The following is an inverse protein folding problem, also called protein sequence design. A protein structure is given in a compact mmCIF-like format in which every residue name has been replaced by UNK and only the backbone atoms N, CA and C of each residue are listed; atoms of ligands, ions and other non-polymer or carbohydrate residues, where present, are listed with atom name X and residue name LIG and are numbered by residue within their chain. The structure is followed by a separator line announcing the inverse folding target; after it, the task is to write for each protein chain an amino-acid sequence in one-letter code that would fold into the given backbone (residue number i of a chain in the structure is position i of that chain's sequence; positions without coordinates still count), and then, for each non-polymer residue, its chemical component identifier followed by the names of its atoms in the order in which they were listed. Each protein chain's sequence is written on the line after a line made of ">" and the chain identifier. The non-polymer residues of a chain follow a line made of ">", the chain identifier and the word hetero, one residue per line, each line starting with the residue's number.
data_IF_805461455759
#
_entry.id   IF_805461455759
#
_cell.length_a   1.000
_cell.length_b   1.000
_cell.length_c   1.000
_cell.angle_alpha   90.00
_cell.angle_beta   90.00
_cell.angle_gamma   90.00
#
_symmetry.space_group_name_H-M   'P 1'
#
loop_
_entity.id
_entity.type
_entity.pdbx_description
1 polymer ?
#
# COMPACT_ATOMS: atom_id res chain seq x y z
N UNK A 1 -20.90 -4.28 -4.29
CA UNK A 1 -20.43 -4.16 -2.75
C UNK A 1 -21.24 -4.92 -1.85
N UNK A 2 -20.64 -6.43 -1.76
CA UNK A 2 -21.39 -7.05 -0.62
C UNK A 2 -20.84 -5.74 0.98
N UNK A 3 -22.54 -5.43 0.88
CA UNK A 3 -22.41 -5.21 2.72
C UNK A 3 -22.48 -6.42 3.47
N UNK A 4 -21.62 -6.37 4.45
CA UNK A 4 -21.72 -7.30 5.61
C UNK A 4 -23.47 -6.89 6.43
N UNK A 5 -23.98 -7.69 6.05
CA UNK A 5 -25.11 -7.55 6.64
C UNK A 5 -24.75 -8.43 8.02
N UNK A 6 -24.46 -7.30 9.13
CA UNK A 6 -24.66 -7.58 10.78
C UNK A 6 -25.78 -8.02 11.03
N UNK A 7 -26.64 -8.94 11.61
CA UNK A 7 -27.46 -9.67 12.10
C UNK A 7 -27.39 -9.97 13.12
N UNK A 8 -27.87 -9.55 14.61
CA UNK A 8 -27.69 -9.60 15.49
C UNK A 8 -28.64 -11.13 15.72
N UNK A 9 -27.35 -12.21 17.35
CA UNK A 9 -27.23 -12.90 17.95
C UNK A 9 -28.20 -13.65 17.29
N UNK A 10 -27.72 -14.81 16.96
CA UNK A 10 -28.41 -16.83 16.76
C UNK A 10 -26.65 -17.27 16.36
N UNK A 11 -25.93 -17.55 16.50
CA UNK A 11 -24.28 -17.37 16.15
C UNK A 11 -24.27 -19.27 16.56
N UNK A 12 -25.12 -20.22 15.47
CA UNK A 12 -24.79 -21.08 14.93
C UNK A 12 -23.40 -20.62 13.88
N UNK A 13 -22.18 -20.97 14.01
CA UNK A 13 -21.13 -21.00 13.43
C UNK A 13 -21.50 -21.88 11.99
N UNK A 14 -21.94 -21.39 11.02
CA UNK A 14 -21.85 -21.95 9.38
C UNK A 14 -20.75 -22.32 9.43
N UNK A 15 -20.49 -23.60 9.31
CA UNK A 15 -19.27 -24.37 8.58
C UNK A 15 -19.55 -24.14 7.05
N UNK A 16 -17.73 -23.15 6.99
CA UNK A 16 -17.46 -22.81 5.39
C UNK A 16 -16.59 -24.36 5.14
N UNK A 17 -17.00 -24.77 3.86
CA UNK A 17 -15.87 -25.69 3.88
C UNK A 17 -15.77 -25.52 2.24
N UNK A 18 -14.68 -26.03 2.20
CA UNK A 18 -13.89 -25.94 0.73
C UNK A 18 -14.73 -27.05 -0.27
N UNK A 19 -15.35 -26.04 -1.84
CA UNK A 19 -16.21 -26.31 -2.34
C UNK A 19 -15.68 -26.20 -3.59
N UNK A 20 -16.23 -26.38 -4.62
CA UNK A 20 -16.06 -26.41 -6.01
C UNK A 20 -17.38 -26.10 -6.62
N UNK A 21 -17.60 -24.66 -7.93
CA UNK A 21 -18.31 -24.92 -8.72
C UNK A 21 -18.46 -26.30 -9.65
N UNK A 22 -19.37 -27.54 -10.15
CA UNK A 22 -19.71 -27.96 -10.87
C UNK A 22 -19.78 -27.96 -12.34
N UNK A 23 -20.23 -28.63 -13.14
CA UNK A 23 -20.89 -28.70 -14.38
C UNK A 23 -22.31 -28.26 -14.37
N UNK A 24 -22.70 -28.52 -13.13
CA UNK A 24 -24.49 -28.24 -13.20
C UNK A 24 -24.59 -26.92 -12.77
N UNK A 25 -23.75 -26.77 -11.63
CA UNK A 25 -23.57 -24.99 -10.96
C UNK A 25 -23.59 -24.13 -12.55
N UNK A 26 -22.67 -24.57 -13.10
CA UNK A 26 -21.72 -23.55 -14.44
C UNK A 26 -22.83 -23.37 -15.24
N UNK A 27 -23.74 -24.54 -15.63
CA UNK A 27 -24.89 -24.60 -16.79
C UNK A 27 -25.68 -23.81 -16.47
N UNK A 28 -26.07 -23.24 -15.24
CA UNK A 28 -27.27 -22.49 -14.53
C UNK A 28 -27.02 -20.92 -14.81
N UNK A 29 -25.27 -20.46 -15.00
CA UNK A 29 -25.17 -19.19 -14.96
C UNK A 29 -25.51 -18.54 -16.30
N UNK A 30 -25.71 -17.26 -16.35
CA UNK A 30 -26.35 -16.00 -17.07
C UNK A 30 -24.92 -15.41 -17.67
N UNK A 31 -23.94 -16.27 -18.85
CA UNK A 31 -22.98 -15.88 -19.38
C UNK A 31 -23.24 -14.57 -20.36
N UNK A 32 -24.26 -14.15 -20.35
CA UNK A 32 -24.36 -12.96 -21.18
C UNK A 32 -24.11 -11.50 -19.72
N UNK A 33 -25.05 -11.78 -18.88
CA UNK A 33 -24.44 -11.33 -17.61
C UNK A 33 -23.16 -10.63 -17.20
N UNK A 34 -22.76 -12.31 -16.91
CA UNK A 34 -21.43 -12.16 -16.25
C UNK A 34 -20.20 -11.96 -17.31
N UNK A 35 -20.67 -11.90 -18.76
CA UNK A 35 -20.10 -11.08 -19.67
C UNK A 35 -19.85 -9.40 -19.24
N UNK A 36 -21.29 -8.52 -19.44
CA UNK A 36 -21.57 -7.70 -19.37
C UNK A 36 -20.84 -6.78 -17.67
N UNK A 37 -20.99 -7.53 -17.08
CA UNK A 37 -20.45 -7.24 -15.61
C UNK A 37 -19.00 -7.35 -15.60
N UNK A 38 -17.99 -7.86 -16.78
CA UNK A 38 -16.69 -7.94 -16.78
C UNK A 38 -16.24 -6.81 -17.49
N UNK A 39 -16.81 -6.27 -18.46
CA UNK A 39 -16.64 -5.68 -19.45
C UNK A 39 -17.55 -4.45 -18.47
N UNK A 40 -17.95 -3.93 -18.02
CA UNK A 40 -18.48 -3.33 -16.77
C UNK A 40 -17.00 -2.81 -16.16
N UNK A 41 -16.69 -3.70 -15.17
CA UNK A 41 -15.22 -4.21 -14.50
C UNK A 41 -13.83 -3.38 -14.84
N UNK A 42 -14.13 -4.21 -16.28
CA UNK A 42 -12.94 -3.41 -17.40
C UNK A 42 -12.92 -1.87 -17.39
N UNK A 43 -13.75 -1.39 -18.19
CA UNK A 43 -13.91 -0.05 -18.22
C UNK A 43 -13.76 0.92 -16.93
N UNK A 44 -14.90 0.78 -15.81
CA UNK A 44 -14.53 1.40 -14.69
C UNK A 44 -12.58 1.14 -14.08
N UNK A 45 -11.98 0.77 -14.66
CA UNK A 45 -10.34 0.41 -14.27
C UNK A 45 -9.47 0.92 -15.98
N UNK A 46 -10.31 1.41 -16.49
CA UNK A 46 -9.42 1.90 -18.30
C UNK A 46 -8.75 0.44 -18.23
N UNK A 47 -9.18 -0.63 -18.32
CA UNK A 47 -8.29 -1.75 -19.08
C UNK A 47 -8.29 -2.63 -20.07
N UNK A 48 -8.50 -0.79 -21.31
CA UNK A 48 -9.06 -0.83 -22.89
C UNK A 48 -8.29 -2.44 -23.22
N UNK A 49 -7.29 -2.32 -23.48
CA UNK A 49 -6.14 -3.96 -23.53
C UNK A 49 -6.79 -5.39 -23.28
N UNK A 50 -7.81 -5.12 -22.13
CA UNK A 50 -7.89 -6.53 -21.78
C UNK A 50 -9.14 -6.81 -22.64
N UNK A 51 -9.10 -8.18 -23.30
CA UNK A 51 -10.03 -8.60 -24.25
C UNK A 51 -10.75 -9.61 -23.31
N UNK A 52 -12.09 -9.69 -23.51
CA UNK A 52 -12.89 -10.58 -22.53
C UNK A 52 -14.25 -11.39 -23.76
N UNK A 53 -14.18 -12.79 -23.62
CA UNK A 53 -15.54 -13.26 -24.36
C UNK A 53 -16.19 -14.12 -23.61
N UNK A 54 -17.04 -14.71 -23.55
CA UNK A 54 -18.11 -15.39 -23.54
C UNK A 54 -17.51 -17.14 -23.19
N UNK A 55 -16.78 -17.69 -24.15
CA UNK A 55 -16.15 -18.84 -24.45
C UNK A 55 -15.20 -19.02 -23.20
N UNK A 56 -14.28 -17.99 -23.22
CA UNK A 56 -13.10 -17.95 -21.98
C UNK A 56 -13.95 -18.00 -20.80
N UNK A 57 -14.83 -17.12 -20.41
CA UNK A 57 -15.50 -17.09 -18.99
C UNK A 57 -15.81 -18.91 -18.86
N UNK A 58 -16.24 -19.42 -19.89
CA UNK A 58 -17.44 -20.56 -19.72
C UNK A 58 -15.69 -21.75 -19.31
N UNK A 59 -14.89 -21.65 -20.09
CA UNK A 59 -13.87 -22.45 -20.26
C UNK A 59 -13.17 -22.32 -19.20
N UNK A 60 -12.90 -21.31 -18.47
CA UNK A 60 -12.28 -20.29 -16.98
C UNK A 60 -13.16 -21.04 -16.06
N UNK A 61 -14.26 -21.08 -15.74
CA UNK A 61 -15.04 -21.50 -14.95
C UNK A 61 -15.39 -22.75 -14.83
N UNK A 62 -14.83 -23.76 -15.53
CA UNK A 62 -14.82 -25.23 -16.21
C UNK A 62 -13.62 -25.96 -14.65
N UNK A 63 -12.46 -24.83 -15.29
CA UNK A 63 -10.92 -25.26 -14.57
C UNK A 63 -11.07 -24.91 -13.31
N UNK A 64 -11.15 -26.03 -12.69
CA UNK A 64 -11.47 -25.95 -10.71
C UNK A 64 -9.93 -25.47 -9.84
N UNK A 65 -8.95 -25.25 -11.07
CA UNK A 65 -7.35 -25.23 -10.29
C UNK A 65 -6.81 -23.83 -10.02
N UNK A 66 -7.57 -22.92 -10.15
CA UNK A 66 -7.09 -21.48 -9.94
C UNK A 66 -7.74 -20.79 -8.78
N UNK A 67 -8.52 -20.85 -8.38
CA UNK A 67 -9.85 -21.16 -6.93
C UNK A 67 -10.21 -21.77 -5.85
N UNK A 68 -10.07 -21.65 -4.88
CA UNK A 68 -10.25 -21.76 -3.35
C UNK A 68 -11.76 -21.66 -2.78
N UNK A 69 -12.59 -21.68 -3.20
CA UNK A 69 -13.95 -21.40 -2.60
C UNK A 69 -14.58 -22.25 -1.26
N UNK A 70 -14.55 -20.97 -0.20
CA UNK A 70 -15.12 -21.34 0.76
C UNK A 70 -16.43 -20.92 1.06
N UNK A 71 -17.51 -21.88 1.05
CA UNK A 71 -18.96 -22.01 0.86
C UNK A 71 -19.58 -23.30 1.79
N UNK A 72 -20.74 -22.96 2.46
CA UNK A 72 -21.49 -23.54 3.13
C UNK A 72 -21.63 -24.58 1.86
N UNK A 73 -22.10 -26.09 2.24
CA UNK A 73 -22.16 -26.83 1.30
C UNK A 73 -23.31 -27.06 1.03
N UNK A 74 -24.63 -26.42 2.07
CA UNK A 74 -26.03 -26.51 1.62
C UNK A 74 -26.18 -25.22 0.69
N UNK A 75 -25.47 -24.49 0.69
CA UNK A 75 -25.63 -23.58 -0.45
C UNK A 75 -25.70 -23.41 -1.77
N UNK A 76 -24.71 -24.69 -2.33
CA UNK A 76 -24.61 -25.64 -3.67
C UNK A 76 -25.47 -26.22 -3.82
N UNK A 77 -26.39 -27.18 -2.80
CA UNK A 77 -27.52 -27.69 -2.75
C UNK A 77 -28.54 -26.34 -3.51
N UNK A 78 -29.11 -26.82 -5.20
CA UNK A 78 -29.71 -25.85 -5.11
C UNK A 78 -31.39 -26.48 -5.03
N UNK A 79 -32.15 -25.52 -4.55
CA UNK A 79 -33.33 -24.98 -3.59
C UNK A 79 -34.50 -24.67 -4.16
N UNK A 80 -33.93 -23.35 -4.90
CA UNK A 80 -34.54 -22.30 -5.52
C UNK A 80 -33.96 -21.74 -6.15
N UNK A 81 -34.83 -20.38 -6.79
CA UNK A 81 -34.01 -20.00 -7.77
C UNK A 81 -33.07 -18.26 -6.91
N UNK A 82 -33.22 -18.31 -5.95
CA UNK A 82 -32.04 -17.44 -5.15
C UNK A 82 -30.88 -18.15 -5.01
N UNK A 83 -30.63 -19.19 -5.23
CA UNK A 83 -29.77 -20.22 -4.91
C UNK A 83 -28.81 -19.62 -6.28
N UNK A 84 -29.13 -19.98 -7.49
CA UNK A 84 -29.09 -19.78 -9.02
C UNK A 84 -28.28 -18.23 -8.79
N UNK A 85 -29.11 -17.32 -8.23
CA UNK A 85 -28.48 -15.81 -8.19
C UNK A 85 -27.41 -15.80 -7.25
N UNK A 86 -27.65 -16.52 -5.94
CA UNK A 86 -25.95 -16.38 -5.18
C UNK A 86 -24.69 -17.25 -5.76
N UNK A 87 -25.06 -18.29 -6.95
CA UNK A 87 -24.25 -18.57 -7.76
C UNK A 87 -23.50 -17.64 -8.45
N UNK A 88 -24.30 -16.67 -9.41
CA UNK A 88 -24.21 -15.83 -10.27
C UNK A 88 -23.15 -14.97 -9.55
N UNK A 89 -23.61 -14.23 -8.59
CA UNK A 89 -22.34 -13.02 -7.73
C UNK A 89 -21.71 -14.17 -7.18
N UNK A 90 -20.75 -15.32 -6.89
CA UNK A 90 -19.92 -16.08 -6.35
C UNK A 90 -19.12 -16.71 -8.00
N UNK A 91 -19.74 -16.65 -8.82
CA UNK A 91 -19.44 -16.64 -10.32
C UNK A 91 -18.43 -15.01 -10.71
N UNK A 92 -19.34 -14.47 -10.59
CA UNK A 92 -19.01 -13.13 -11.18
C UNK A 92 -17.71 -12.42 -10.26
N UNK A 93 -17.43 -12.87 -8.46
CA UNK A 93 -16.49 -12.16 -7.89
C UNK A 93 -15.54 -12.67 -8.18
N UNK A 94 -15.65 -14.52 -7.96
CA UNK A 94 -14.24 -15.19 -8.41
C UNK A 94 -13.83 -14.39 -10.07
N UNK A 95 -14.20 -14.30 -10.92
CA UNK A 95 -13.86 -13.39 -12.22
C UNK A 95 -13.34 -12.50 -12.45
N UNK A 96 -13.59 -11.57 -11.22
CA UNK A 96 -13.28 -10.30 -11.51
C UNK A 96 -11.97 -10.23 -11.02
N UNK A 97 -11.80 -11.22 -9.60
CA UNK A 97 -10.51 -11.10 -8.90
C UNK A 97 -9.14 -11.87 -9.95
N UNK A 98 -9.88 -12.83 -11.23
CA UNK A 98 -9.12 -13.56 -11.86
C UNK A 98 -8.53 -12.12 -12.54
N UNK A 99 -9.77 -11.96 -13.46
CA UNK A 99 -9.23 -10.09 -14.17
C UNK A 99 -8.25 -9.59 -13.54
N UNK A 100 -8.37 -9.14 -12.34
CA UNK A 100 -7.31 -8.19 -11.54
C UNK A 100 -6.31 -8.80 -11.69
N UNK A 101 -5.98 -10.17 -11.34
CA UNK A 101 -4.71 -10.97 -11.20
C UNK A 101 -4.20 -11.39 -12.42
N UNK A 102 -5.03 -11.22 -13.66
CA UNK A 102 -4.17 -11.80 -14.97
C UNK A 102 -3.33 -10.48 -15.59
N UNK A 103 -4.42 -9.19 -15.20
CA UNK A 103 -4.16 -8.17 -15.90
C UNK A 103 -2.59 -7.22 -14.64
N UNK A 104 -3.00 -7.53 -13.42
CA UNK A 104 -1.40 -6.96 -13.00
C UNK A 104 -0.02 -8.12 -13.76
N UNK A 105 -0.58 -9.39 -13.26
CA UNK A 105 0.66 -10.01 -13.98
C UNK A 105 1.30 -9.56 -15.26
N UNK A 106 -0.16 -9.36 -16.43
CA UNK A 106 0.82 -9.30 -17.37
C UNK A 106 1.21 -7.58 -17.35
N UNK A 107 0.58 -6.90 -17.23
CA UNK A 107 1.43 -5.36 -16.74
C UNK A 107 2.46 -5.81 -16.31
N UNK A 108 2.78 -6.04 -15.36
CA UNK A 108 4.16 -6.51 -14.48
C UNK A 108 5.32 -7.06 -15.39
N UNK A 109 5.01 -8.09 -16.42
CA UNK A 109 5.80 -8.79 -17.05
C UNK A 109 5.66 -7.71 -18.55
N UNK A 110 5.12 -6.49 -18.78
CA UNK A 110 5.56 -5.93 -19.62
C UNK A 110 6.53 -4.66 -18.88
N UNK A 111 6.31 -4.46 -17.93
CA UNK A 111 6.75 -3.21 -16.99
C UNK A 111 8.13 -2.91 -16.78
N UNK A 112 8.28 -4.76 -16.21
CA UNK A 112 9.67 -5.30 -15.55
C UNK A 112 10.56 -4.96 -16.46
N UNK A 113 10.69 -5.56 -17.35
CA UNK A 113 12.06 -5.40 -18.56
C UNK A 113 12.23 -4.03 -19.04
N UNK A 114 11.72 -3.25 -18.79
CA UNK A 114 11.31 -1.62 -18.98
C UNK A 114 11.70 -0.37 -17.71
N UNK A 115 12.11 -1.25 -16.39
CA UNK A 115 13.11 -0.13 -16.01
C UNK A 115 13.76 0.11 -15.84
N UNK A 116 13.63 1.66 -16.08
CA UNK A 116 15.29 2.48 -15.84
C UNK A 116 15.37 3.18 -14.84
N UNK A 117 16.44 3.33 -14.34
CA UNK A 117 16.97 4.52 -13.35
C UNK A 117 17.19 5.70 -14.01
N UNK A 118 16.20 6.56 -13.66
CA UNK A 118 16.62 8.22 -14.33
C UNK A 118 16.57 8.93 -12.76
N UNK A 119 17.34 10.35 -13.13
CA UNK A 119 17.62 11.24 -12.29
C UNK A 119 16.00 11.73 -11.67
N UNK A 120 15.99 12.08 -10.28
CA UNK A 120 14.44 13.02 -10.29
C UNK A 120 15.31 14.31 -10.27
N UNK A 121 14.00 14.57 -11.04
CA UNK A 121 14.26 16.41 -11.18
C UNK A 121 13.25 16.87 -10.82
N UNK A 122 13.24 18.52 -10.20
CA UNK A 122 11.80 19.69 -9.85
C UNK A 122 10.42 19.39 -10.90
N UNK A 123 10.49 18.16 -12.32
CA UNK A 123 9.36 18.29 -13.01
C UNK A 123 8.96 16.95 -12.52
N UNK A 124 9.55 16.16 -11.73
CA UNK A 124 8.93 14.67 -11.25
C UNK A 124 7.50 15.07 -10.74
N UNK A 125 5.97 14.03 -11.12
CA UNK A 125 4.93 14.15 -10.33
C UNK A 125 5.42 13.81 -8.65
N UNK A 126 6.29 13.36 -8.62
CA UNK A 126 6.22 13.18 -7.05
C UNK A 126 6.60 14.48 -6.16
N UNK A 127 7.23 15.83 -6.63
CA UNK A 127 7.61 16.39 -6.05
C UNK A 127 6.52 16.97 -6.14
N UNK A 128 5.86 17.88 -5.30
CA UNK A 128 4.47 19.19 -5.14
C UNK A 128 4.98 20.30 -6.23
N UNK A 129 4.30 20.29 -7.23
CA UNK A 129 4.30 21.95 -8.20
C UNK A 129 4.11 23.04 -7.80
N UNK A 130 3.12 22.92 -6.96
CA UNK A 130 2.21 24.17 -6.17
C UNK A 130 3.49 24.83 -5.18
N UNK A 131 3.28 25.91 -5.03
CA UNK A 131 4.34 26.78 -4.15
C UNK A 131 3.72 26.74 -2.87
N UNK A 132 2.57 26.46 -3.04
CA UNK A 132 1.64 26.86 -1.57
C UNK A 132 0.78 25.27 -1.57
N UNK A 133 0.54 25.51 -0.04
CA UNK A 133 -0.38 24.23 0.45
C UNK A 133 -1.98 24.42 0.58
N UNK A 134 -2.76 23.76 0.28
CA UNK A 134 -4.38 24.24 0.44
C UNK A 134 -4.27 23.64 1.84
N UNK A 135 -5.06 24.41 2.68
CA UNK A 135 -6.20 23.96 3.30
C UNK A 135 -7.39 24.10 3.54
N UNK A 136 -8.65 23.25 3.31
CA UNK A 136 -10.01 23.34 2.82
C UNK A 136 -10.55 23.03 4.43
N UNK A 137 -11.52 23.70 4.80
CA UNK A 137 -12.25 23.67 6.25
C UNK A 137 -14.00 24.25 5.36
N UNK A 138 -14.87 23.50 6.28
CA UNK A 138 -16.07 24.30 6.39
C UNK A 138 -15.86 25.93 6.83
N UNK A 139 -16.56 26.57 6.49
CA UNK A 139 -16.60 28.12 7.06
C UNK A 139 -16.91 28.68 7.99
N UNK A 140 -17.73 27.38 8.75
CA UNK A 140 -18.79 27.48 10.41
C UNK A 140 -17.49 27.13 11.22
N UNK A 141 -16.41 25.88 10.78
CA UNK A 141 -15.34 25.92 11.92
C UNK A 141 -14.80 26.91 12.37
N UNK A 142 -15.09 27.71 12.83
CA UNK A 142 -14.48 28.79 13.85
C UNK A 142 -13.20 28.37 14.57
N UNK A 143 -13.32 27.22 14.96
CA UNK A 143 -11.92 26.57 16.16
C UNK A 143 -10.69 25.91 15.35
N UNK A 144 -11.43 25.73 13.79
CA UNK A 144 -10.77 25.09 12.98
C UNK A 144 -9.86 26.38 12.13
N UNK A 145 -10.64 26.57 11.98
CA UNK A 145 -9.86 28.18 10.97
C UNK A 145 -8.88 28.71 12.07
N UNK A 146 -9.16 29.08 13.33
CA UNK A 146 -8.07 29.51 14.43
C UNK A 146 -7.11 28.66 14.50
N UNK A 147 -7.32 27.32 14.47
CA UNK A 147 -6.29 26.86 14.68
C UNK A 147 -5.22 26.55 13.16
N UNK A 148 -5.35 26.76 12.19
CA UNK A 148 -5.16 27.06 11.06
C UNK A 148 -4.04 27.80 10.99
N UNK A 149 -4.69 29.09 11.24
CA UNK A 149 -4.12 30.28 11.43
C UNK A 149 -3.04 30.27 12.38
N UNK A 150 -3.16 29.67 13.81
CA UNK A 150 -2.36 29.55 14.73
C UNK A 150 -0.96 28.89 14.18
N UNK A 151 -0.98 27.52 13.34
CA UNK A 151 -0.74 26.79 12.82
C UNK A 151 0.58 27.74 12.28
N UNK A 152 -0.07 28.19 11.02
CA UNK A 152 0.65 28.87 9.41
C UNK A 152 1.64 30.29 10.74
N UNK A 153 1.30 30.79 11.40
CA UNK A 153 2.06 31.72 12.37
C UNK A 153 2.66 30.64 13.11
N UNK A 154 2.90 29.57 13.53
CA UNK A 154 3.96 28.66 14.18
C UNK A 154 4.91 28.59 13.32
N UNK A 155 4.92 28.04 12.09
CA UNK A 155 5.31 27.50 11.21
C UNK A 155 6.41 28.50 10.67
N UNK A 156 5.80 30.18 10.17
CA UNK A 156 6.59 31.10 10.20
C UNK A 156 7.29 31.95 10.99
N UNK A 157 7.05 31.71 12.09
CA UNK A 157 7.93 31.55 13.57
C UNK A 157 8.80 30.65 13.91
N UNK A 158 8.70 29.83 13.48
CA UNK A 158 9.43 28.38 14.48
C UNK A 158 10.35 28.16 13.46
N UNK A 159 11.67 27.81 14.16
CA UNK A 159 12.66 26.66 12.97
C UNK A 159 12.50 25.30 14.15
N UNK A 160 11.82 25.19 14.69
CA UNK A 160 11.64 24.22 15.07
C UNK A 160 11.20 22.97 14.16
N UNK A 161 11.35 21.69 14.44
CA UNK A 161 11.08 20.87 13.29
C UNK A 161 10.36 20.05 13.51
N UNK A 162 9.62 20.49 14.71
CA UNK A 162 7.26 19.80 14.64
C UNK A 162 6.45 20.87 15.76
N UNK A 163 5.58 20.92 14.87
CA UNK A 163 4.36 21.95 15.21
C UNK A 163 3.22 21.20 15.29
N UNK A 164 2.31 21.46 16.62
CA UNK A 164 1.08 21.32 16.86
C UNK A 164 -0.01 21.90 17.11
N UNK A 165 -1.20 22.32 16.83
CA UNK A 165 -2.10 23.48 16.97
C UNK A 165 -3.92 21.91 16.70
N UNK A 166 -4.25 22.22 18.16
CA UNK A 166 -5.54 21.13 17.31
C UNK A 166 -5.29 19.87 16.94
N UNK A 167 -5.75 19.70 16.04
CA UNK A 167 -6.02 18.03 15.57
C UNK A 167 -4.45 18.58 13.90
N UNK A 168 -4.08 19.62 14.16
CA UNK A 168 -3.27 19.46 12.84
C UNK A 168 -1.37 19.84 13.45
N UNK A 169 -0.96 19.13 12.44
CA UNK A 169 0.69 18.93 12.92
C UNK A 169 1.67 18.95 11.57
N UNK A 170 2.34 19.75 12.12
CA UNK A 170 3.77 19.98 10.79
C UNK A 170 5.23 19.50 11.06
N UNK A 171 5.62 19.15 10.19
CA UNK A 171 6.53 18.61 10.55
C UNK A 171 7.85 19.10 9.17
N UNK A 172 8.56 19.91 9.77
CA UNK A 172 10.08 20.57 8.85
C UNK A 172 10.96 19.52 9.62
N UNK A 173 11.10 18.55 8.14
CA UNK A 173 12.48 17.51 8.02
C UNK A 173 13.14 18.39 7.33
N UNK A 174 14.66 18.38 7.59
CA UNK A 174 15.25 19.16 6.51
C UNK A 174 15.98 18.07 5.24
N UNK A 175 15.63 16.91 5.81
CA UNK A 175 16.47 15.78 4.71
C UNK A 175 15.13 15.29 4.13
N UNK A 176 13.98 15.74 4.52
CA UNK A 176 12.77 15.76 3.41
C UNK A 176 12.83 16.84 2.12
N UNK A 177 12.42 15.89 0.97
CA UNK A 177 12.86 16.95 -0.44
C UNK A 177 11.52 18.18 -1.15
N UNK A 178 10.91 18.32 0.21
CA UNK A 178 9.41 19.24 0.40
C UNK A 178 9.03 19.35 1.63
N UNK A 179 8.76 20.69 2.04
CA UNK A 179 8.53 20.61 3.24
C UNK A 179 7.33 21.69 3.33
N UNK A 180 6.51 22.26 4.87
CA UNK A 180 6.55 21.19 5.51
C UNK A 180 5.16 20.08 5.02
N UNK A 181 5.87 18.57 6.21
CA UNK A 181 4.55 17.48 6.05
C UNK A 181 3.72 17.70 7.09
N UNK A 182 2.21 17.87 6.84
CA UNK A 182 1.23 18.03 7.37
C UNK A 182 0.59 16.27 8.16
N UNK A 183 0.26 16.30 9.12
CA UNK A 183 -0.89 15.48 9.45
C UNK A 183 -2.02 16.07 10.43
N UNK A 184 -2.76 15.48 9.95
CA UNK A 184 -4.23 15.75 10.80
C UNK A 184 -4.98 14.18 11.23
N UNK A 185 -5.32 14.92 12.71
CA UNK A 185 -5.83 13.51 13.16
C UNK A 185 -6.62 13.24 12.70
N UNK A 186 -6.93 11.49 12.82
CA UNK A 186 -8.18 10.73 12.45
C UNK A 186 -9.39 11.43 13.05
N UNK A 187 -10.44 11.86 12.06
CA UNK A 187 -11.29 12.36 12.61
C UNK A 187 -11.59 13.87 12.47
N UNK A 188 -10.81 14.44 11.70
CA UNK A 188 -10.40 16.06 12.11
C UNK A 188 -10.81 16.37 10.25
N UNK A 189 -11.18 18.04 10.35
CA UNK A 189 -12.19 18.42 9.40
C UNK A 189 -11.61 19.13 8.30
N UNK A 190 -10.42 19.16 8.36
CA UNK A 190 -9.24 19.84 7.31
C UNK A 190 -9.02 18.64 6.92
N UNK A 191 -9.22 19.14 4.78
CA UNK A 191 -8.66 18.22 4.49
C UNK A 191 -7.07 18.97 3.56
N UNK A 192 -5.70 18.82 3.03
CA UNK A 192 -4.77 19.43 3.21
C UNK A 192 -4.22 18.96 1.90
N UNK A 193 -3.49 19.72 0.71
CA UNK A 193 -3.26 19.26 -0.57
C UNK A 193 -1.71 19.87 -0.27
N UNK A 194 -0.74 19.37 -0.74
CA UNK A 194 -0.85 17.68 -1.18
C UNK A 194 -1.41 16.81 -0.01
N UNK A 195 -1.79 15.36 0.22
CA UNK A 195 -2.55 15.12 0.97
C UNK A 195 -1.75 14.93 2.08
N UNK A 196 -2.83 15.07 3.65
CA UNK A 196 -1.75 14.90 4.92
C UNK A 196 -1.05 13.20 4.95
N UNK A 197 -0.09 13.50 5.75
CA UNK A 197 0.33 12.20 6.42
C UNK A 197 -0.64 11.28 7.24
N UNK A 198 -0.87 10.18 6.87
CA UNK A 198 -1.56 9.32 8.17
C UNK A 198 -0.86 9.05 9.41
N UNK A 199 -1.60 8.03 10.23
CA UNK A 199 -0.90 8.21 11.43
C UNK A 199 0.71 7.15 11.71
N UNK A 200 0.69 6.69 10.22
CA UNK A 200 1.97 5.41 10.70
C UNK A 200 2.50 6.22 9.73
N UNK A 201 2.72 6.41 8.77
CA UNK A 201 3.38 7.60 8.20
C UNK A 201 3.99 8.62 8.36
N UNK A 202 3.34 9.41 9.37
CA UNK A 202 3.46 10.63 10.43
C UNK A 202 4.29 10.06 11.52
N UNK A 203 3.79 9.16 12.42
CA UNK A 203 5.34 8.31 13.12
C UNK A 203 6.43 7.95 12.95
N UNK A 204 6.25 7.35 11.18
CA UNK A 204 7.76 7.41 10.71
C UNK A 204 8.81 8.04 10.48
N UNK A 205 7.64 9.56 10.00
CA UNK A 205 8.97 10.63 9.99
C UNK A 205 9.06 11.64 10.89
N UNK A 206 8.12 11.61 12.19
CA UNK A 206 8.86 11.58 13.50
C UNK A 206 10.07 11.15 14.09
N UNK A 207 9.81 9.59 14.04
CA UNK A 207 11.05 9.04 14.40
C UNK A 207 11.98 9.24 13.66
N UNK A 208 11.85 8.87 12.36
CA UNK A 208 13.53 9.03 11.49
C UNK A 208 14.46 10.50 11.84
N UNK A 209 13.32 11.49 12.11
CA UNK A 209 13.52 12.33 12.36
C UNK A 209 14.25 13.17 13.94
N UNK A 210 13.90 12.15 14.52
CA UNK A 210 14.27 11.95 15.83
C UNK A 210 15.63 10.88 15.96
N UNK A 211 15.65 10.08 15.13
CA UNK A 211 16.48 8.99 14.85
C UNK A 211 18.28 9.98 14.50
N UNK A 212 17.86 11.06 12.90
CA UNK A 212 18.87 11.50 11.96
C UNK A 212 19.21 12.69 13.15
N UNK A 213 18.37 13.66 14.45
CA UNK A 213 19.44 14.15 15.19
C UNK A 213 20.25 13.55 16.51
N UNK A 214 19.71 12.71 16.48
CA UNK A 214 20.62 11.97 17.82
C UNK A 214 21.75 11.26 16.97
N UNK A 215 21.52 10.97 15.89
CA UNK A 215 22.91 10.04 14.94
C UNK A 215 23.80 11.24 13.90
N UNK A 216 23.33 12.12 14.25
CA UNK A 216 24.21 13.68 13.31
C UNK A 216 25.18 13.24 13.24
N UNK A 217 26.12 13.53 14.56
CA UNK A 217 27.79 13.03 14.67
C UNK A 217 28.21 12.07 13.70
N UNK A 218 27.78 10.93 13.90
CA UNK A 218 27.77 9.78 13.54
C UNK A 218 27.49 9.60 12.28
N UNK A 219 26.57 10.05 11.21
CA UNK A 219 26.10 10.79 10.28
C UNK A 219 27.48 11.50 9.44
N UNK A 220 27.67 12.12 10.04
CA UNK A 220 28.65 13.13 9.43
C UNK A 220 30.41 12.96 9.48
N UNK A 221 30.40 12.21 10.33
CA UNK A 221 31.88 11.46 10.37
C UNK A 221 32.43 9.90 9.27
N UNK A 222 30.80 9.66 9.23
CA UNK A 222 30.79 8.68 8.26
C UNK A 222 30.53 9.07 6.54
N UNK A 223 30.58 10.01 6.85
CA UNK A 223 30.34 11.40 5.23
C UNK A 223 28.37 10.57 4.95
N UNK A 224 27.94 10.22 5.70
CA UNK A 224 26.75 9.58 5.39
C UNK A 224 25.62 10.60 5.04
N UNK A 225 24.87 11.06 3.95
CA UNK A 225 24.14 11.78 3.59
C UNK A 225 22.38 11.17 3.25
N UNK A 226 21.38 11.89 3.92
CA UNK A 226 20.05 11.01 4.14
C UNK A 226 19.02 11.72 3.06
N UNK A 227 18.21 11.47 2.37
CA UNK A 227 17.27 11.81 1.67
C UNK A 227 15.96 11.35 1.48
N UNK A 228 14.88 11.87 2.25
CA UNK A 228 13.71 11.55 2.06
C UNK A 228 12.61 12.34 0.93
N UNK A 229 11.78 10.96 0.46
CA UNK A 229 10.57 11.56 -0.23
C UNK A 229 9.35 10.95 -0.35
N UNK A 230 8.34 11.68 0.23
CA UNK A 230 7.06 10.98 0.09
C UNK A 230 6.75 10.84 -0.88
N UNK A 231 6.19 9.39 -1.36
CA UNK A 231 6.15 9.19 -2.87
C UNK A 231 4.29 9.90 -3.18
N UNK A 232 4.21 10.61 -3.52
CA UNK A 232 3.19 11.33 -4.05
C UNK A 232 2.17 10.54 -5.31
N UNK A 233 3.29 10.08 -6.48
CA UNK A 233 2.72 9.83 -7.60
C UNK A 233 2.84 8.53 -7.49
N UNK A 234 1.99 7.28 -6.59
CA UNK A 234 1.79 5.92 -7.17
C UNK A 234 0.99 5.71 -8.61
N UNK A 235 2.59 4.83 -8.95
CA UNK A 235 2.08 4.39 -10.41
C UNK A 235 2.92 5.55 -11.68
N UNK A 236 3.13 6.39 -11.27
CA UNK A 236 3.98 7.49 -12.01
C UNK A 236 5.60 7.11 -11.56
N UNK A 237 6.62 6.67 -12.56
CA UNK A 237 7.83 7.42 -12.80
C UNK A 237 9.08 6.57 -11.47
N UNK A 238 8.65 6.57 -10.31
CA UNK A 238 9.69 6.56 -9.44
C UNK A 238 9.50 5.04 -8.85
N UNK A 239 8.17 4.36 -8.95
CA UNK A 239 7.99 3.60 -8.12
C UNK A 239 6.88 2.25 -9.09
N UNK A 240 6.85 1.58 -9.73
CA UNK A 240 6.62 1.03 -11.04
C UNK A 240 6.32 -0.62 -9.96
N UNK A 241 6.13 -0.45 -8.58
CA UNK A 241 5.78 -1.91 -8.03
C UNK A 241 4.79 -2.18 -7.79
N UNK A 242 3.37 -1.16 -7.90
CA UNK A 242 2.07 -1.51 -8.07
C UNK A 242 1.74 -2.72 -8.66
N UNK A 243 2.45 -3.79 -9.52
CA UNK A 243 1.79 -4.72 -9.88
C UNK A 243 2.27 -5.95 -8.74
N UNK A 244 2.95 -5.88 -7.45
CA UNK A 244 2.87 -6.69 -6.86
C UNK A 244 1.85 -6.34 -5.63
N UNK A 245 1.33 -5.69 -5.42
CA UNK A 245 0.78 -4.61 -4.43
C UNK A 245 1.14 -4.27 -3.11
N UNK A 246 2.50 -3.85 -3.52
CA UNK A 246 3.42 -3.16 -2.46
C UNK A 246 3.12 -1.40 -3.27
N UNK A 247 2.79 -0.39 -2.07
CA UNK A 247 3.06 0.69 -2.50
C UNK A 247 3.36 1.58 -1.89
N UNK A 248 5.04 1.78 -1.73
CA UNK A 248 5.70 2.54 -0.86
C UNK A 248 5.14 4.09 -0.95
N UNK A 249 5.25 4.47 0.12
CA UNK A 249 4.49 5.85 0.32
C UNK A 249 5.86 6.57 0.54
N UNK A 250 7.10 5.98 1.09
CA UNK A 250 8.31 6.82 0.79
C UNK A 250 9.77 6.15 -0.09
N UNK A 251 10.19 7.11 0.02
CA UNK A 251 11.58 6.86 -0.49
C UNK A 251 12.69 7.30 -0.01
N UNK A 252 13.48 6.33 0.92
CA UNK A 252 14.60 6.96 1.38
C UNK A 252 15.87 6.38 0.81
N UNK A 253 17.07 7.72 0.11
CA UNK A 253 18.28 7.41 -0.29
C UNK A 253 19.33 7.48 0.89
N UNK A 254 20.01 6.72 1.14
CA UNK A 254 21.22 6.95 2.20
C UNK A 254 22.52 7.07 0.95
N UNK A 255 23.47 7.77 0.87
CA UNK A 255 24.44 8.46 0.27
C UNK A 255 25.34 8.05 0.93
N UNK A 256 26.48 6.63 0.57
CA UNK A 256 27.57 6.71 1.69
C UNK A 256 28.75 5.57 0.75
N UNK A 257 30.03 6.46 0.83
CA UNK A 257 31.13 5.65 -0.10
C UNK A 257 30.76 6.19 -1.33
N UNK A 258 30.27 6.74 -2.44
CA UNK A 258 30.12 6.70 -3.51
C UNK A 258 28.59 5.73 -4.03
N UNK A 259 27.99 5.47 -3.30
CA UNK A 259 27.18 4.19 -3.46
C UNK A 259 25.29 5.00 -3.05
N UNK A 260 24.52 4.80 -3.37
CA UNK A 260 22.85 5.20 -3.15
C UNK A 260 21.94 3.81 -2.49
N UNK A 261 22.19 3.96 -1.46
CA UNK A 261 20.85 3.03 -0.94
C UNK A 261 19.67 3.57 -1.61
N UNK A 262 18.61 3.28 -2.16
CA UNK A 262 17.26 3.47 -2.38
C UNK A 262 16.46 2.79 -1.39
N UNK A 263 15.81 2.75 -0.68
CA UNK A 263 14.90 2.23 0.34
C UNK A 263 13.81 2.66 0.14
N UNK A 264 12.74 1.53 -0.49
CA UNK A 264 11.28 1.82 -0.56
C UNK A 264 10.30 1.49 1.00
N UNK A 265 9.67 2.37 1.19
CA UNK A 265 9.13 2.53 2.87
C UNK A 265 7.48 2.44 2.54
N UNK A 266 6.80 1.56 3.43
CA UNK A 266 5.59 1.19 3.78
C UNK A 266 5.15 1.24 5.04
N UNK A 267 5.11 2.14 5.68
CA UNK A 267 4.06 2.44 6.90
C UNK A 267 2.78 1.57 6.91
N UNK A 268 2.31 0.65 7.27
CA UNK A 268 0.97 -0.34 6.85
C UNK A 268 0.84 -1.13 8.14
N UNK A 269 -0.35 -1.42 8.46
CA UNK A 269 -0.96 -2.63 9.00
C UNK A 269 -1.13 -4.07 7.85
N UNK A 270 -0.54 -4.66 8.62
CA UNK A 270 -0.58 -5.93 7.94
C UNK A 270 -1.54 -7.00 8.31
N UNK A 271 -2.56 -6.94 9.18
CA UNK A 271 -3.44 -7.73 9.59
C UNK A 271 -4.52 -8.10 8.85
N UNK A 272 -4.66 -7.62 7.47
CA UNK A 272 -5.29 -8.47 6.14
C UNK A 272 -4.05 -8.95 5.31
N UNK A 273 -2.79 -9.35 5.59
CA UNK A 273 -1.96 -9.67 4.90
C UNK A 273 -1.75 -10.96 5.18
N UNK A 274 -0.77 -12.09 4.35
CA UNK A 274 0.03 -13.29 5.04
C UNK A 274 1.43 -13.06 4.53
N UNK A 275 2.12 -14.03 5.48
CA UNK A 275 3.46 -14.05 5.04
C UNK A 275 4.04 -14.42 4.27
N UNK A 276 3.29 -15.00 3.16
CA UNK A 276 3.31 -15.28 1.42
C UNK A 276 2.80 -14.26 0.71
N UNK A 277 2.00 -13.40 0.97
CA UNK A 277 1.80 -11.95 0.06
C UNK A 277 3.12 -11.47 -0.89
N UNK A 278 2.63 -11.39 -1.83
CA UNK A 278 3.48 -10.11 -3.03
C UNK A 278 4.44 -9.14 -2.30
N UNK A 279 3.58 -8.37 -1.33
CA UNK A 279 3.99 -7.37 -0.47
C UNK A 279 5.08 -7.75 0.37
N UNK A 280 5.10 -8.74 1.02
CA UNK A 280 5.72 -9.20 1.90
C UNK A 280 6.97 -9.99 1.33
N UNK A 281 7.06 -10.40 -0.06
CA UNK A 281 7.97 -11.23 -0.92
C UNK A 281 8.83 -10.13 -1.74
N UNK A 282 8.17 -9.13 -1.48
CA UNK A 282 9.00 -8.25 -2.49
C UNK A 282 10.43 -7.74 -2.30
N UNK A 283 10.73 -7.87 -0.93
CA UNK A 283 12.17 -7.30 -0.34
C UNK A 283 13.19 -8.42 -1.56
N UNK A 284 12.51 -9.72 -1.50
CA UNK A 284 13.60 -10.59 -2.70
C UNK A 284 13.50 -9.99 -4.05
N UNK A 285 12.36 -9.69 -4.54
CA UNK A 285 11.90 -9.45 -5.86
C UNK A 285 12.58 -8.05 -6.18
N UNK A 286 12.99 -6.89 -5.41
CA UNK A 286 13.53 -5.76 -5.22
C UNK A 286 15.27 -6.15 -6.23
N UNK A 287 15.43 -7.12 -5.44
CA UNK A 287 17.02 -7.35 -5.39
C UNK A 287 17.43 -8.38 -7.32
N UNK A 288 16.03 -8.45 -7.24
CA UNK A 288 15.94 -9.09 -8.87
C UNK A 288 16.27 -8.22 -9.34
N UNK A 289 15.33 -7.43 -9.63
CA UNK A 289 15.33 -5.57 -10.08
C UNK A 289 16.68 -5.41 -10.29
N UNK A 290 17.52 -5.31 -8.70
CA UNK A 290 18.63 -4.34 -8.27
C UNK A 290 19.58 -5.22 -9.82
N UNK A 291 19.68 -6.27 -9.77
CA UNK A 291 20.54 -6.78 -10.61
C UNK A 291 20.46 -6.67 -12.00
N UNK A 292 19.19 -6.83 -12.47
CA UNK A 292 18.61 -6.28 -13.70
C UNK A 292 19.19 -4.64 -14.66
N UNK A 293 19.16 -4.51 -13.43
CA UNK A 293 19.76 -2.82 -13.53
C UNK A 293 21.34 -2.30 -13.71
N UNK A 294 21.56 -3.49 -13.21
CA UNK A 294 23.46 -3.65 -13.25
C UNK A 294 24.39 -2.35 -12.96
N UNK A 295 23.84 -1.65 -11.67
CA UNK A 295 24.27 -0.53 -11.46
C UNK A 295 25.10 -0.64 -10.05
N UNK A 296 26.66 -0.84 -9.96
CA UNK A 296 27.39 -1.33 -8.58
C UNK A 296 26.83 -0.49 -7.86
N UNK A 297 26.71 0.77 -7.83
CA UNK A 297 26.26 1.72 -7.18
C UNK A 297 25.03 2.30 -6.52
N UNK A 298 24.44 1.14 -6.94
CA UNK A 298 22.72 1.36 -5.97
C UNK A 298 22.53 0.41 -5.68
N UNK A 299 21.71 0.34 -4.87
CA UNK A 299 21.09 -0.44 -4.01
C UNK A 299 19.90 -0.89 -3.30
N UNK A 300 18.74 -1.11 -4.03
CA UNK A 300 17.19 -1.28 -3.85
C UNK A 300 16.85 -1.94 -2.99
N UNK A 301 16.54 -1.58 -1.81
CA UNK A 301 15.67 -2.36 -0.64
C UNK A 301 14.21 -2.09 -0.19
N UNK A 302 13.51 -2.98 0.14
CA UNK A 302 12.29 -2.39 0.34
C UNK A 302 12.14 -3.11 1.61
N UNK A 303 11.25 -1.95 2.80
CA UNK A 303 10.69 -2.58 3.70
C UNK A 303 9.53 -1.88 3.93
N UNK A 304 8.48 -2.92 4.87
CA UNK A 304 7.24 -2.78 5.40
C UNK A 304 7.54 -2.30 7.08
N UNK A 305 7.13 -1.48 7.35
CA UNK A 305 6.98 -0.73 8.94
C UNK A 305 5.64 -1.24 9.51
N UNK A 306 5.39 -2.34 9.63
CA UNK A 306 4.40 -2.81 10.61
C UNK A 306 3.86 -2.29 11.14
N UNK A 307 2.88 -1.50 11.23
CA UNK A 307 1.86 -0.71 12.52
C UNK A 307 1.08 -1.42 13.53
N UNK A 308 0.86 -2.93 12.58
CA UNK A 308 0.39 -3.96 13.14
C UNK A 308 1.50 -4.81 14.22
N UNK A 309 0.80 -4.93 15.41
CA UNK A 309 1.59 -5.55 16.43
C UNK A 309 1.74 -7.44 16.51
N UNK A 310 2.99 -7.72 16.36
CA UNK A 310 3.75 -8.80 16.42
C UNK A 310 2.67 -9.75 16.92
N UNK A 311 2.45 -9.69 17.92
CA UNK A 311 0.92 -10.67 18.69
C UNK A 311 0.00 -10.87 17.66
N UNK A 312 -0.63 -9.58 17.50
CA UNK A 312 -1.69 -9.58 16.46
C UNK A 312 -2.16 -10.19 15.47
N UNK A 313 -0.66 -10.36 14.63
CA UNK A 313 -0.35 -10.81 12.62
C UNK A 313 -1.48 -12.17 12.70
N UNK A 314 -0.91 -13.46 13.87
CA UNK A 314 -1.22 -15.19 14.28
C UNK A 314 -0.31 -15.61 13.07
N UNK A 315 0.97 -15.04 12.31
CA UNK A 315 1.46 -16.08 11.56
C UNK A 315 2.09 -16.50 12.26
N UNK A 316 2.66 -17.85 11.63
CA UNK A 316 3.45 -19.59 12.20
C UNK A 316 4.93 -18.44 11.96
N UNK A 317 5.28 -17.02 11.91
CA UNK A 317 6.78 -16.89 11.54
C UNK A 317 6.76 -16.14 12.89
N UNK A 318 8.51 -16.45 13.26
CA UNK A 318 8.90 -15.57 14.32
C UNK A 318 9.02 -14.26 14.20
N UNK A 319 9.46 -13.01 15.36
CA UNK A 319 9.50 -11.77 14.66
C UNK A 319 10.99 -11.34 13.75
N UNK A 320 11.89 -12.30 14.14
CA UNK A 320 13.38 -12.35 13.56
C UNK A 320 13.17 -12.74 11.84
N UNK A 321 12.26 -14.32 11.54
CA UNK A 321 12.13 -14.74 10.45
C UNK A 321 11.46 -13.31 9.67
N UNK A 322 10.49 -12.28 9.96
CA UNK A 322 9.80 -11.15 9.44
C UNK A 322 10.83 -9.92 9.17
N UNK A 323 11.29 -10.16 10.59
CA UNK A 323 12.76 -9.08 9.99
C UNK A 323 13.65 -9.30 9.06
N UNK A 324 13.70 -10.58 9.14
CA UNK A 324 14.59 -11.22 7.97
C UNK A 324 14.12 -11.21 6.37
N UNK A 325 12.57 -10.96 6.77
CA UNK A 325 12.18 -10.24 5.47
C UNK A 325 11.65 -8.91 5.06
N UNK A 326 12.71 -7.74 6.04
CA UNK A 326 12.19 -6.41 5.85
C UNK A 326 10.97 -6.17 6.33
N UNK A 327 10.10 -7.14 7.10
CA UNK A 327 8.97 -6.53 8.04
C UNK A 327 9.87 -6.02 9.48
N UNK A 328 9.64 -4.64 9.69
CA UNK A 328 9.55 -4.57 10.99
C UNK A 328 8.68 -3.67 11.92
N UNK A 329 8.78 -3.90 13.18
CA UNK A 329 7.76 -3.70 13.83
C UNK A 329 7.64 -1.99 14.33
N UNK A 330 6.68 -0.97 14.34
CA UNK A 330 6.51 0.18 14.92
C UNK A 330 6.30 0.50 16.03
N UNK A 331 5.96 -0.29 16.37
CA UNK A 331 4.22 -0.09 17.66
C UNK A 331 5.74 -1.42 19.11
N UNK A 332 6.47 -2.68 18.34
CA UNK A 332 6.65 -3.24 19.67
C UNK A 332 8.08 -3.02 19.54
N UNK A 333 8.80 -2.61 18.59
CA UNK A 333 10.17 -1.95 18.64
C UNK A 333 10.36 -0.57 18.33
N UNK A 334 9.97 0.17 18.83
CA UNK A 334 9.72 1.42 18.51
C UNK A 334 10.96 2.17 18.86
N UNK A 335 11.54 1.68 19.71
CA UNK A 335 13.25 2.67 19.92
C UNK A 335 14.37 1.92 19.13
N UNK A 336 14.15 0.65 18.09
CA UNK A 336 14.67 -0.26 17.79
C UNK A 336 14.74 -0.06 15.95
N UNK A 337 13.22 -0.03 15.57
CA UNK A 337 13.31 -0.13 14.79
C UNK A 337 13.73 0.52 13.06
N UNK A 338 14.09 1.61 13.64
CA UNK A 338 14.84 2.61 12.80
C UNK A 338 16.49 2.36 12.55
N UNK A 339 17.12 1.85 13.79
CA UNK A 339 18.30 1.26 13.52
C UNK A 339 18.20 -0.12 12.83
N UNK A 340 17.99 -0.91 13.29
CA UNK A 340 17.24 -2.54 12.34
C UNK A 340 17.20 -2.05 10.93
N UNK A 341 16.28 -1.03 10.34
CA UNK A 341 16.22 -0.41 9.11
C UNK A 341 17.50 0.18 8.46
N UNK A 342 18.47 1.17 9.11
CA UNK A 342 19.92 1.36 9.00
C UNK A 342 20.57 0.34 8.81
N UNK A 343 21.06 -0.59 10.01
CA UNK A 343 21.50 -2.05 9.66
C UNK A 343 21.23 -2.56 8.44
N UNK A 344 20.16 -3.14 8.20
CA UNK A 344 19.75 -3.63 7.09
C UNK A 344 19.91 -3.30 5.35
N UNK A 345 19.87 -1.50 5.70
CA UNK A 345 20.23 -0.87 4.52
C UNK A 345 21.59 -0.91 3.71
N UNK A 346 22.26 -2.31 3.42
CA UNK A 346 23.52 -2.87 2.84
C UNK A 346 23.48 -3.14 1.45
#
# INVERSE_FOLDING_TARGET
>A
RIQSIQSKETSDFIKKNDVKLDNKHISLLNFDALYFELEQFKRERSWYNLNINKAGIQKLLEDKTWYTLFLPTARLELTGFDDVALLQQVAAELLKRFCEHYYNYCKRSFIEPRLELRELTAEDDNIPKEGFYQLIVNGDEEQVILAIEQLKKKIEEDKQSLVKVGELQACRFGMHLFQPLFHVRKGGKTTILPIALNESEFQFVTDLMAWSKTNSVELEKAGTELFLLRNLSRGKGIGFFEAGNFHPDFILWVLKDKKQFVSFIEPHGLIHEGPGSEKVLFHERIKQIETRLDDKNIILNSFILSWTKFPQLKWDNTQEELENKNVLFMTNDRDQYIDKLFLKTK
#
